data_IF_768605437109
#
_entry.id   IF_768605437109
#
_cell.length_a   1.000
_cell.length_b   1.000
_cell.length_c   1.000
_cell.angle_alpha   90.00
_cell.angle_beta   90.00
_cell.angle_gamma   90.00
#
_symmetry.space_group_name_H-M   'P 1'
#
loop_
_entity.id
_entity.type
_entity.pdbx_description
1 polymer ?
#
# COMPACT_ATOMS: atom_id res chain seq x y z
N UNK A 1 -12.68 22.77 -26.27
CA UNK A 1 -11.78 20.97 -25.44
C UNK A 1 -12.37 20.09 -26.87
N UNK A 2 -13.29 19.87 -27.48
CA UNK A 2 -14.05 19.35 -28.47
C UNK A 2 -12.95 18.69 -29.22
N UNK A 3 -12.43 20.01 -30.33
CA UNK A 3 -11.91 19.65 -31.53
C UNK A 3 -10.66 19.40 -31.05
N UNK A 4 -9.62 19.80 -29.42
CA UNK A 4 -8.59 18.70 -29.07
C UNK A 4 -8.64 17.63 -28.47
N UNK A 5 -9.56 16.76 -28.33
CA UNK A 5 -10.24 15.31 -28.50
C UNK A 5 -10.00 15.06 -29.45
N UNK A 6 -10.69 15.43 -30.42
CA UNK A 6 -10.95 15.01 -32.17
C UNK A 6 -9.33 14.52 -32.26
N UNK A 7 -9.18 15.71 -32.52
CA UNK A 7 -7.08 15.85 -32.98
C UNK A 7 -6.43 14.28 -31.85
N UNK A 8 -6.48 14.45 -30.68
CA UNK A 8 -5.91 13.32 -30.13
C UNK A 8 -6.68 11.78 -30.56
N UNK A 9 -7.82 11.85 -30.96
CA UNK A 9 -8.55 10.72 -31.53
C UNK A 9 -8.17 10.43 -32.53
N UNK A 10 -7.72 10.91 -33.53
CA UNK A 10 -6.87 10.58 -34.96
C UNK A 10 -5.54 9.60 -34.64
N UNK A 11 -5.12 9.73 -33.19
CA UNK A 11 -3.52 8.82 -33.28
C UNK A 11 -3.91 7.45 -32.91
N UNK A 12 -5.18 7.54 -32.65
CA UNK A 12 -5.83 6.31 -32.04
C UNK A 12 -5.80 5.35 -33.22
N UNK A 13 -5.36 3.75 -33.70
CA UNK A 13 -5.88 3.18 -34.85
C UNK A 13 -6.58 1.60 -34.43
N UNK A 14 -7.12 1.23 -35.08
CA UNK A 14 -7.82 -0.73 -35.51
C UNK A 14 -6.73 -1.10 -34.00
N UNK A 15 -7.08 -2.03 -33.69
CA UNK A 15 -6.41 -2.88 -32.45
C UNK A 15 -5.96 -2.36 -31.16
N UNK A 16 -5.51 -1.03 -31.58
CA UNK A 16 -4.90 -0.27 -30.48
C UNK A 16 -5.18 -0.63 -28.97
N UNK A 17 -4.45 -0.55 -28.00
CA UNK A 17 -5.19 -0.74 -26.26
C UNK A 17 -4.56 1.08 -25.96
N UNK A 18 -5.49 1.28 -25.65
CA UNK A 18 -6.10 3.20 -25.02
C UNK A 18 -6.06 3.29 -23.73
N UNK A 19 -5.23 3.92 -23.44
CA UNK A 19 -4.53 4.50 -22.02
C UNK A 19 -4.71 6.12 -22.01
N UNK A 20 -5.66 6.80 -21.13
CA UNK A 20 -5.91 7.48 -20.30
C UNK A 20 -5.05 7.95 -19.35
N UNK A 21 -4.32 8.84 -19.36
CA UNK A 21 -3.38 9.58 -18.19
C UNK A 21 -4.13 10.62 -17.57
N UNK A 22 -4.34 10.55 -16.24
CA UNK A 22 -5.74 12.00 -15.36
C UNK A 22 -4.65 12.50 -14.62
N UNK A 23 -4.42 13.54 -14.36
CA UNK A 23 -4.23 14.59 -12.69
C UNK A 23 -4.54 15.68 -12.71
N UNK A 24 -4.89 16.05 -11.13
CA UNK A 24 -5.36 16.99 -10.76
C UNK A 24 -4.81 18.11 -11.35
N UNK A 25 -2.97 18.37 -11.67
CA UNK A 25 -1.80 19.18 -12.36
C UNK A 25 -1.66 18.51 -13.50
N UNK A 26 -0.99 19.27 -14.83
CA UNK A 26 -0.28 18.61 -15.63
C UNK A 26 1.36 18.17 -15.37
N UNK A 27 1.60 19.03 -14.50
CA UNK A 27 2.83 18.63 -13.91
C UNK A 27 3.47 17.46 -13.39
N UNK A 28 2.25 16.89 -12.74
CA UNK A 28 2.43 15.33 -12.17
C UNK A 28 2.57 13.97 -13.16
N UNK A 29 1.46 14.40 -13.98
CA UNK A 29 1.34 13.15 -15.31
C UNK A 29 2.24 13.33 -16.30
N UNK A 30 2.56 14.66 -16.50
CA UNK A 30 4.41 14.85 -17.46
C UNK A 30 5.35 14.07 -17.44
N UNK A 31 5.81 13.88 -16.08
CA UNK A 31 7.21 12.81 -16.22
C UNK A 31 6.59 11.46 -16.48
N UNK A 32 5.68 10.94 -15.86
CA UNK A 32 4.97 9.48 -16.43
C UNK A 32 4.71 9.23 -17.83
N UNK A 33 3.69 10.15 -18.62
CA UNK A 33 3.49 10.45 -19.76
C UNK A 33 5.03 10.68 -20.89
N UNK A 34 5.74 11.43 -20.29
CA UNK A 34 7.35 11.45 -21.28
C UNK A 34 8.05 9.72 -21.09
N UNK A 35 7.88 9.72 -19.75
CA UNK A 35 8.60 8.00 -19.49
C UNK A 35 8.01 7.10 -20.54
N UNK A 36 6.85 7.29 -20.53
CA UNK A 36 5.98 5.94 -21.27
C UNK A 36 5.92 6.59 -22.92
N UNK A 37 6.09 7.35 -23.06
CA UNK A 37 6.09 7.78 -24.63
C UNK A 37 7.42 7.53 -25.45
N UNK A 38 8.54 7.25 -24.19
CA UNK A 38 9.75 7.86 -24.55
C UNK A 38 10.44 8.91 -25.23
N UNK A 39 9.45 10.39 -24.74
CA UNK A 39 9.80 11.42 -24.96
C UNK A 39 10.67 12.37 -23.72
N UNK A 40 11.55 12.92 -23.85
CA UNK A 40 12.03 13.62 -22.77
C UNK A 40 12.00 15.10 -22.20
N UNK A 41 11.31 15.61 -23.39
CA UNK A 41 11.36 17.04 -23.44
C UNK A 41 10.06 17.30 -24.08
N UNK A 42 8.86 16.93 -24.31
CA UNK A 42 7.32 17.28 -24.43
C UNK A 42 6.75 17.98 -22.86
N UNK A 43 6.36 19.26 -23.13
CA UNK A 43 5.75 19.75 -22.09
C UNK A 43 3.83 19.69 -22.18
N UNK A 44 3.75 19.06 -21.10
CA UNK A 44 1.81 19.02 -21.68
C UNK A 44 1.29 20.58 -21.11
N UNK A 45 0.78 20.78 -22.39
CA UNK A 45 -0.01 21.59 -22.27
C UNK A 45 -1.03 21.42 -20.82
N UNK A 46 -1.80 22.55 -20.31
CA UNK A 46 -2.83 22.28 -19.61
C UNK A 46 -4.33 22.48 -20.30
N UNK A 47 -4.43 22.65 -21.17
CA UNK A 47 -5.12 23.19 -21.58
C UNK A 47 -6.07 22.50 -23.10
N UNK A 48 -5.20 21.04 -23.32
CA UNK A 48 -5.42 20.32 -24.10
C UNK A 48 -5.13 18.65 -24.10
N UNK A 49 -5.87 18.05 -24.99
CA UNK A 49 -5.39 16.47 -25.08
C UNK A 49 -4.06 16.57 -25.78
N UNK A 50 -3.36 15.60 -24.98
CA UNK A 50 -1.70 14.89 -25.76
C UNK A 50 -2.00 13.34 -26.17
N UNK A 51 -1.78 13.05 -27.43
CA UNK A 51 -1.79 11.77 -27.89
C UNK A 51 -0.63 11.35 -28.06
N UNK A 52 0.07 10.26 -28.12
CA UNK A 52 1.14 9.52 -28.91
C UNK A 52 0.68 8.03 -29.03
N UNK A 53 0.85 7.29 -30.48
CA UNK A 53 1.02 6.27 -30.51
C UNK A 53 2.57 5.56 -30.10
N UNK A 54 2.23 4.30 -29.40
CA UNK A 54 3.58 3.48 -29.05
C UNK A 54 3.24 2.32 -28.87
N UNK A 55 4.64 1.59 -28.56
CA UNK A 55 4.73 0.14 -28.65
C UNK A 55 4.88 -0.02 -27.43
N UNK A 56 4.35 -1.56 -27.08
CA UNK A 56 4.45 -1.53 -25.35
C UNK A 56 5.60 -2.28 -25.29
N UNK A 57 6.58 -2.15 -24.70
CA UNK A 57 7.98 -2.79 -24.39
C UNK A 57 7.77 -4.10 -24.96
N UNK A 58 7.30 -5.25 -23.72
CA UNK A 58 7.13 -6.51 -23.92
C UNK A 58 6.58 -7.17 -25.08
N UNK A 59 5.42 -6.79 -24.75
CA UNK A 59 4.22 -7.89 -25.74
C UNK A 59 4.30 -7.19 -27.48
N UNK A 60 5.12 -5.95 -27.28
CA UNK A 60 4.90 -5.14 -28.67
C UNK A 60 3.88 -4.46 -29.05
N UNK A 61 2.54 -4.80 -28.70
CA UNK A 61 1.63 -4.19 -28.72
C UNK A 61 1.22 -2.94 -29.29
N UNK A 62 0.54 -2.31 -29.89
CA UNK A 62 0.27 -1.04 -30.02
C UNK A 62 -0.70 -0.30 -28.57
N UNK A 63 0.05 0.59 -28.90
CA UNK A 63 -1.08 1.36 -27.53
C UNK A 63 -1.11 3.06 -27.91
N UNK A 64 -2.59 3.74 -27.81
CA UNK A 64 -2.55 4.92 -27.68
C UNK A 64 -2.77 5.31 -26.61
N UNK A 65 -1.57 6.05 -26.22
CA UNK A 65 -1.53 6.99 -24.96
C UNK A 65 -1.79 8.42 -25.20
N UNK A 66 -3.03 8.90 -24.02
CA UNK A 66 -3.66 10.15 -24.34
C UNK A 66 -3.37 10.81 -22.68
N UNK A 67 -2.98 11.76 -22.78
CA UNK A 67 -2.88 12.50 -21.38
C UNK A 67 -4.31 13.81 -21.29
N UNK A 68 -4.85 13.52 -20.60
CA UNK A 68 -6.01 14.48 -20.65
C UNK A 68 -5.97 15.88 -20.32
N UNK A 69 -6.43 17.06 -20.09
CA UNK A 69 -6.36 18.10 -19.85
C UNK A 69 -6.55 17.96 -18.05
N UNK A 70 -6.23 19.07 -17.63
CA UNK A 70 -6.16 19.61 -16.37
C UNK A 70 -7.17 19.70 -15.61
N UNK A 71 -8.11 19.23 -14.45
CA UNK A 71 -9.28 19.80 -13.96
C UNK A 71 -9.39 20.97 -13.31
N UNK A 72 -8.11 21.29 -12.57
CA UNK A 72 -7.41 22.88 -12.18
C UNK A 72 -7.82 23.98 -13.12
N UNK A 73 -7.80 24.09 -14.36
CA UNK A 73 -7.89 25.14 -15.27
C UNK A 73 -9.41 24.88 -16.13
N UNK A 74 -9.88 23.77 -15.60
CA UNK A 74 -11.40 23.65 -16.68
C UNK A 74 -12.45 23.47 -16.10
N UNK A 75 -13.82 24.23 -16.19
CA UNK A 75 -14.91 23.28 -15.50
C UNK A 75 -15.54 21.99 -16.16
N UNK A 76 -15.48 20.96 -15.55
CA UNK A 76 -15.57 19.86 -15.76
C UNK A 76 -16.64 19.46 -17.04
N UNK A 77 -17.28 20.18 -17.54
CA UNK A 77 -18.24 20.21 -18.31
C UNK A 77 -17.56 20.13 -19.67
N UNK A 78 -16.30 20.93 -20.44
CA UNK A 78 -16.03 20.59 -21.58
C UNK A 78 -14.71 20.03 -21.41
N UNK A 79 -13.99 19.17 -19.99
CA UNK A 79 -13.26 18.01 -20.34
C UNK A 79 -14.17 17.12 -20.55
N UNK A 80 -15.44 16.94 -19.55
CA UNK A 80 -16.56 15.92 -19.78
C UNK A 80 -17.31 15.64 -21.13
N UNK A 81 -17.10 16.91 -22.41
CA UNK A 81 -17.49 16.92 -23.70
C UNK A 81 -16.82 16.22 -24.77
N UNK A 82 -14.94 16.77 -24.32
CA UNK A 82 -13.77 16.31 -25.41
C UNK A 82 -13.97 14.78 -24.47
N UNK A 83 -14.15 14.33 -23.40
CA UNK A 83 -13.89 12.70 -23.63
C UNK A 83 -15.33 11.76 -23.97
N UNK A 84 -16.76 12.64 -24.11
CA UNK A 84 -17.91 11.76 -24.61
C UNK A 84 -17.62 11.31 -25.53
N UNK A 85 -16.85 12.07 -26.93
CA UNK A 85 -16.44 11.25 -27.81
C UNK A 85 -15.19 10.52 -27.84
N UNK A 86 -14.29 9.95 -27.02
CA UNK A 86 -13.34 9.09 -27.17
C UNK A 86 -14.41 7.85 -27.35
N UNK A 87 -15.03 7.05 -26.05
CA UNK A 87 -15.36 6.16 -26.27
C UNK A 87 -16.27 5.31 -27.15
N UNK A 88 -17.11 6.58 -27.87
CA UNK A 88 -17.75 5.83 -29.23
C UNK A 88 -16.51 5.94 -29.98
N UNK A 89 -15.87 7.03 -30.29
CA UNK A 89 -14.58 6.87 -31.40
C UNK A 89 -13.97 5.41 -31.42
N UNK A 90 -13.17 5.34 -30.17
CA UNK A 90 -12.93 3.91 -30.02
C UNK A 90 -13.61 2.80 -30.28
N UNK A 91 -14.36 2.45 -30.15
CA UNK A 91 -15.51 0.95 -30.50
C UNK A 91 -15.85 1.24 -31.97
N UNK A 92 -16.31 2.80 -32.64
CA UNK A 92 -16.19 2.87 -33.94
C UNK A 92 -14.80 2.59 -34.98
N UNK A 93 -13.82 2.49 -34.54
CA UNK A 93 -12.42 2.15 -35.01
C UNK A 93 -11.92 0.59 -34.94
N UNK A 94 -12.66 -0.14 -33.87
CA UNK A 94 -12.37 -0.59 -32.61
C UNK A 94 -10.90 -0.99 -32.35
N UNK A 95 -10.48 -0.04 -31.89
CA UNK A 95 -9.95 -0.23 -30.58
C UNK A 95 -10.29 -1.15 -29.76
N UNK A 96 -8.69 -1.25 -28.46
CA UNK A 96 -9.64 -2.06 -27.58
C UNK A 96 -9.18 -1.47 -26.12
N UNK A 97 -10.26 -1.78 -25.44
CA UNK A 97 -9.90 -1.78 -23.83
C UNK A 97 -9.29 -0.13 -23.42
N UNK A 98 -10.19 0.66 -23.02
CA UNK A 98 -9.31 2.06 -22.28
C UNK A 98 -9.67 2.22 -20.48
N UNK A 99 -8.09 2.24 -20.60
CA UNK A 99 -7.67 2.56 -18.81
C UNK A 99 -7.78 4.36 -18.71
N UNK A 100 -8.13 4.31 -17.74
CA UNK A 100 -7.93 5.62 -16.39
C UNK A 100 -7.42 5.57 -15.97
N UNK A 101 -5.98 6.36 -16.16
CA UNK A 101 -4.98 6.29 -14.60
C UNK A 101 -5.23 7.63 -14.15
N UNK A 102 -5.58 7.75 -13.05
CA UNK A 102 -5.06 8.86 -12.21
C UNK A 102 -3.66 8.99 -11.34
N UNK A 103 -2.98 9.87 -11.82
CA UNK A 103 -1.65 10.01 -11.19
C UNK A 103 -1.74 10.84 -10.39
N UNK A 104 -1.43 10.75 -9.15
CA UNK A 104 -0.99 11.34 -7.57
C UNK A 104 0.78 11.27 -7.17
N UNK A 105 0.63 12.23 -6.54
CA UNK A 105 1.96 12.44 -6.50
C UNK A 105 2.34 12.40 -4.77
N UNK A 106 2.77 11.26 -4.02
CA UNK A 106 2.37 11.04 -3.00
C UNK A 106 3.41 12.04 -1.98
N UNK A 107 4.42 12.54 -2.04
CA UNK A 107 5.25 13.71 -1.97
C UNK A 107 4.06 15.27 -1.40
N UNK A 108 3.26 15.32 -2.50
CA UNK A 108 2.14 16.75 -2.32
C UNK A 108 1.05 16.28 -1.81
N UNK A 109 1.04 15.34 -0.71
CA UNK A 109 -0.33 15.14 -0.26
C UNK A 109 -1.20 16.32 0.44
N UNK A 110 0.01 16.98 1.37
CA UNK A 110 -0.65 19.11 1.82
C UNK A 110 -1.18 19.54 0.80
N UNK A 111 -1.08 19.77 -0.41
CA UNK A 111 -1.88 20.44 -1.32
C UNK A 111 -2.20 19.81 -2.25
N UNK A 112 -2.74 18.50 -2.43
CA UNK A 112 -3.26 17.73 -3.95
C UNK A 112 -4.34 17.28 -2.92
N UNK A 113 -4.50 17.08 -1.57
CA UNK A 113 -5.40 16.50 -0.97
C UNK A 113 -6.37 17.29 -0.24
N UNK A 114 -7.79 17.45 0.15
CA UNK A 114 -8.40 18.00 1.01
C UNK A 114 -8.16 17.39 2.80
N UNK A 115 -8.44 17.79 3.55
CA UNK A 115 -8.40 17.48 4.89
C UNK A 115 -8.46 15.54 5.45
N UNK A 116 -9.76 15.14 4.38
CA UNK A 116 -9.95 13.74 4.60
C UNK A 116 -9.72 13.06 3.70
N UNK A 117 -8.04 13.60 3.23
CA UNK A 117 -7.47 12.65 2.64
C UNK A 117 -7.86 12.10 0.89
N UNK A 118 -8.96 12.59 1.22
CA UNK A 118 -9.45 12.46 -0.88
C UNK A 118 -8.75 13.68 -1.42
N UNK A 119 -8.20 13.18 -2.83
CA UNK A 119 -7.63 14.18 -3.45
C UNK A 119 -8.83 15.07 -4.11
N UNK A 120 -7.91 16.58 -4.15
CA UNK A 120 -8.46 18.00 -4.79
C UNK A 120 -9.13 17.20 -6.04
N UNK A 121 -10.96 17.80 -6.19
CA UNK A 121 -11.85 17.08 -7.24
C UNK A 121 -11.67 15.93 -7.81
N UNK A 122 -11.75 15.23 -6.72
CA UNK A 122 -12.19 13.52 -6.93
C UNK A 122 -13.61 13.45 -7.09
N UNK A 123 -14.36 14.31 -6.42
CA UNK A 123 -15.77 14.06 -6.99
C UNK A 123 -15.99 15.11 -8.02
N UNK A 124 -15.34 15.88 -8.96
CA UNK A 124 -15.17 16.02 -9.94
C UNK A 124 -15.13 14.83 -10.86
N UNK A 125 -13.86 14.45 -10.80
CA UNK A 125 -13.30 13.23 -11.51
C UNK A 125 -14.01 12.05 -11.34
N UNK A 126 -15.30 11.69 -10.19
CA UNK A 126 -16.22 10.72 -10.26
C UNK A 126 -17.55 11.83 -10.84
N UNK A 127 -17.27 12.42 -11.69
CA UNK A 127 -18.62 13.06 -11.53
C UNK A 127 -17.97 13.17 -13.09
N UNK A 128 -17.07 12.81 -13.84
CA UNK A 128 -16.42 12.78 -15.30
C UNK A 128 -16.26 11.09 -15.88
N UNK A 129 -16.48 10.68 -14.70
CA UNK A 129 -15.97 8.81 -15.01
C UNK A 129 -17.15 8.09 -15.15
N UNK A 130 -18.30 8.83 -14.22
CA UNK A 130 -19.48 7.78 -13.40
C UNK A 130 -20.38 7.76 -15.11
N UNK A 131 -20.06 8.22 -16.14
CA UNK A 131 -21.37 8.04 -17.39
C UNK A 131 -19.96 7.55 -18.37
N UNK A 132 -18.67 6.89 -18.56
CA UNK A 132 -17.47 6.90 -19.16
C UNK A 132 -16.81 5.77 -19.24
N UNK A 133 -16.84 4.87 -17.82
CA UNK A 133 -15.68 4.18 -17.03
C UNK A 133 -16.42 3.38 -15.76
N UNK A 134 -16.72 2.40 -15.70
CA UNK A 134 -16.80 1.55 -14.21
C UNK A 134 -15.47 1.75 -13.67
N UNK A 135 -15.46 1.73 -12.39
CA UNK A 135 -14.53 1.99 -11.52
C UNK A 135 -13.37 1.11 -11.71
N UNK A 136 -13.86 -0.07 -12.14
CA UNK A 136 -12.70 -1.53 -12.74
C UNK A 136 -11.99 -0.54 -13.76
N UNK A 137 -12.22 -0.10 -14.54
CA UNK A 137 -11.27 0.52 -15.48
C UNK A 137 -10.47 1.71 -15.17
N UNK A 138 -10.68 2.07 -13.61
CA UNK A 138 -10.19 3.44 -12.95
C UNK A 138 -8.95 2.88 -12.39
N UNK A 139 -7.74 3.52 -12.58
CA UNK A 139 -6.81 3.07 -11.45
C UNK A 139 -6.09 4.11 -10.90
N UNK A 140 -5.94 4.60 -9.82
CA UNK A 140 -5.09 5.41 -8.63
C UNK A 140 -4.04 5.15 -8.63
N UNK A 141 -2.73 5.61 -9.26
CA UNK A 141 -1.67 5.74 -9.45
C UNK A 141 -0.93 6.59 -8.79
N UNK A 142 -0.03 6.13 -7.33
CA UNK A 142 0.81 7.11 -6.30
C UNK A 142 2.64 7.14 -7.41
N UNK A 143 2.74 8.20 -7.25
CA UNK A 143 3.87 8.38 -7.91
C UNK A 143 4.89 9.30 -7.09
N UNK A 144 5.93 9.37 -7.17
CA UNK A 144 7.33 9.88 -6.53
C UNK A 144 7.25 9.86 -4.96
N UNK A 145 7.59 8.33 -5.07
CA UNK A 145 8.12 7.61 -3.74
C UNK A 145 9.54 7.50 -3.70
N UNK A 146 10.38 7.35 -4.49
CA UNK A 146 11.84 8.05 -4.33
C UNK A 146 12.06 9.50 -3.35
N UNK A 147 10.85 10.20 -3.57
CA UNK A 147 10.92 11.39 -3.16
C UNK A 147 10.37 11.96 -1.70
N UNK A 148 9.76 10.62 -1.25
CA UNK A 148 9.28 10.62 0.51
C UNK A 148 9.92 9.45 1.12
N UNK A 149 10.39 9.67 2.98
CA UNK A 149 10.43 8.54 3.42
C UNK A 149 9.28 7.40 3.59
N UNK A 150 9.60 6.21 3.73
CA UNK A 150 8.73 5.30 3.29
C UNK A 150 7.39 5.11 4.38
N UNK A 151 7.85 5.22 5.74
CA UNK A 151 6.82 5.77 6.89
C UNK A 151 6.23 7.11 6.58
N UNK A 152 6.22 8.14 5.66
CA UNK A 152 5.36 9.84 5.38
C UNK A 152 4.42 8.94 4.40
N UNK A 153 5.43 8.14 2.79
CA UNK A 153 4.22 8.03 1.95
C UNK A 153 3.35 7.11 2.38
N UNK A 154 3.54 5.92 2.86
CA UNK A 154 2.65 4.69 3.84
C UNK A 154 1.60 4.94 4.14
N UNK A 155 1.52 6.57 5.48
CA UNK A 155 0.83 6.83 5.88
C UNK A 155 -0.36 8.17 4.93
N UNK A 156 0.29 8.47 4.35
CA UNK A 156 -0.67 9.16 2.80
C UNK A 156 -1.31 8.35 2.12
N UNK A 157 -0.53 7.12 1.64
CA UNK A 157 -1.40 6.23 0.80
C UNK A 157 -2.85 5.68 1.55
N UNK A 158 -2.16 5.28 2.98
CA UNK A 158 -3.14 4.62 3.59
C UNK A 158 -4.46 5.43 3.91
N UNK A 159 -3.81 6.98 4.34
CA UNK A 159 -5.37 7.84 4.74
C UNK A 159 -6.08 8.25 3.19
N UNK A 160 -5.50 8.45 1.83
CA UNK A 160 -5.90 7.96 0.62
C UNK A 160 -6.63 7.11 0.37
N UNK A 161 -6.03 6.08 0.39
CA UNK A 161 -7.13 4.42 0.55
C UNK A 161 -8.49 4.45 1.47
N UNK A 162 -8.49 4.86 2.67
CA UNK A 162 -9.24 5.15 3.64
C UNK A 162 -10.15 5.96 2.97
N UNK A 163 -9.88 7.22 2.43
CA UNK A 163 -11.08 8.33 1.93
C UNK A 163 -11.59 8.15 0.54
N UNK A 164 -11.05 6.87 -0.46
CA UNK A 164 -11.14 6.49 -1.35
C UNK A 164 -11.83 4.90 -1.31
N UNK A 165 -12.35 4.99 0.10
CA UNK A 165 -13.20 2.99 0.37
C UNK A 165 -14.44 3.36 -0.58
N UNK A 166 -14.88 3.42 -0.86
CA UNK A 166 -16.66 3.51 -1.85
C UNK A 166 -16.03 3.25 -3.28
N UNK A 167 -15.09 4.14 -4.05
CA UNK A 167 -14.77 3.51 -5.24
C UNK A 167 -14.05 2.46 -4.72
N UNK A 168 -13.16 2.18 -3.97
CA UNK A 168 -12.24 0.75 -4.30
C UNK A 168 -13.29 -0.95 -3.57
N UNK A 169 -14.44 -0.36 -3.36
CA UNK A 169 -15.38 -1.36 -3.25
C UNK A 169 -16.27 -1.42 -4.30
N UNK A 170 -15.62 -0.35 -4.93
CA UNK A 170 -16.79 -0.19 -6.59
C UNK A 170 -15.44 -0.57 -7.35
N UNK A 171 -14.52 -1.06 -7.00
CA UNK A 171 -14.06 -1.82 -7.91
C UNK A 171 -12.03 -1.13 -8.28
N UNK A 172 -12.07 0.38 -8.24
CA UNK A 172 -10.77 1.18 -8.29
C UNK A 172 -9.41 0.59 -7.86
N UNK A 173 -8.84 0.15 -8.67
CA UNK A 173 -7.87 -0.58 -8.62
C UNK A 173 -6.16 0.57 -7.68
N UNK A 174 -5.88 0.27 -6.94
CA UNK A 174 -4.51 1.33 -6.06
C UNK A 174 -3.30 0.53 -7.01
N UNK A 175 -2.47 1.54 -7.23
CA UNK A 175 -1.06 0.99 -7.88
C UNK A 175 -0.30 1.66 -7.82
N UNK A 176 0.69 1.72 -7.26
CA UNK A 176 2.37 2.14 -6.82
C UNK A 176 3.39 2.22 -8.08
N UNK A 177 4.28 3.10 -8.69
CA UNK A 177 5.19 3.58 -9.11
C UNK A 177 6.27 3.98 -7.86
N UNK A 178 6.89 3.28 -7.27
CA UNK A 178 7.80 3.11 -6.69
C UNK A 178 9.21 4.21 -6.94
N UNK A 179 9.29 3.85 -7.97
CA UNK A 179 10.62 4.35 -9.02
C UNK A 179 9.94 4.91 -10.38
N UNK A 180 10.88 6.24 -10.45
CA UNK A 180 10.57 7.01 -12.13
C UNK A 180 11.49 6.09 -13.13
N UNK A 181 11.47 5.28 -13.65
CA UNK A 181 12.37 4.37 -14.27
C UNK A 181 11.23 3.86 -15.66
N UNK A 182 11.70 3.41 -16.91
CA UNK A 182 10.94 3.35 -18.05
C UNK A 182 10.23 1.84 -17.77
N UNK A 183 10.85 0.67 -17.41
CA UNK A 183 10.90 -0.40 -17.15
C UNK A 183 9.55 -0.64 -15.73
N UNK A 184 9.89 0.54 -14.72
CA UNK A 184 8.86 0.19 -13.70
C UNK A 184 7.22 1.20 -14.47
N UNK A 185 7.61 2.26 -14.72
CA UNK A 185 6.24 2.75 -15.34
C UNK A 185 5.41 2.16 -16.24
N UNK A 186 5.93 1.65 -17.08
CA UNK A 186 5.54 0.31 -17.91
C UNK A 186 4.57 -0.95 -17.45
N UNK A 187 6.03 -1.49 -16.47
CA UNK A 187 5.59 -2.58 -15.09
C UNK A 187 4.11 -2.16 -14.53
N UNK A 188 4.03 -0.88 -14.40
CA UNK A 188 2.65 -0.50 -13.57
C UNK A 188 1.51 -0.29 -14.57
N UNK A 189 1.27 0.36 -15.24
CA UNK A 189 1.04 0.55 -17.00
C UNK A 189 0.14 -1.42 -17.08
N UNK A 190 1.10 -2.04 -17.01
CA UNK A 190 0.54 -3.55 -17.65
C UNK A 190 0.22 -4.11 -16.46
N UNK A 191 -0.04 -4.04 -15.37
CA UNK A 191 -1.07 -4.09 -14.16
C UNK A 191 -1.99 -3.89 -14.24
N UNK A 192 -2.59 -2.71 -14.66
CA UNK A 192 -3.30 -1.80 -15.05
C UNK A 192 -4.20 -2.46 -16.66
N UNK A 193 -3.38 -2.44 -17.49
CA UNK A 193 -4.14 -3.46 -18.82
C UNK A 193 -4.73 -4.93 -18.14
N UNK A 194 -3.78 -5.14 -17.45
CA UNK A 194 -4.44 -7.16 -16.87
C UNK A 194 -5.47 -7.15 -15.96
N UNK A 195 -5.40 -6.14 -15.33
CA UNK A 195 -6.44 -6.28 -14.53
C UNK A 195 -7.73 -5.83 -14.88
N UNK A 196 -8.33 -4.83 -15.79
CA UNK A 196 -9.02 -4.83 -16.14
C UNK A 196 -10.00 -5.39 -17.80
N UNK A 197 -8.71 -5.85 -18.44
CA UNK A 197 -8.86 -6.94 -19.27
C UNK A 197 -9.55 -7.87 -19.10
N UNK A 198 -10.44 -8.56 -17.30
CA UNK A 198 -10.46 -9.57 -17.06
C UNK A 198 -9.72 -10.59 -17.17
N UNK A 199 -8.53 -10.83 -17.86
CA UNK A 199 -7.65 -11.79 -18.27
C UNK A 199 -6.67 -12.26 -17.23
N UNK A 200 -7.09 -11.94 -15.81
CA UNK A 200 -6.63 -12.18 -14.51
C UNK A 200 -6.00 -13.33 -14.20
N UNK A 201 -7.10 -14.59 -15.32
CA UNK A 201 -6.71 -15.94 -14.37
C UNK A 201 -5.63 -16.50 -14.64
N UNK A 202 -4.84 -16.00 -16.14
CA UNK A 202 -3.69 -16.45 -16.99
C UNK A 202 -2.53 -15.71 -16.22
N UNK A 203 -2.57 -14.61 -16.11
CA UNK A 203 -1.85 -13.48 -15.73
C UNK A 203 -1.58 -13.77 -13.99
N UNK A 204 -2.16 -13.71 -13.34
CA UNK A 204 -1.90 -14.00 -11.93
C UNK A 204 -1.37 -15.58 -11.58
N UNK A 205 -1.32 -16.55 -12.26
CA UNK A 205 -1.10 -17.65 -12.44
C UNK A 205 0.57 -17.72 -12.15
N UNK A 206 0.96 -16.66 -14.09
CA UNK A 206 2.30 -16.27 -14.49
C UNK A 206 3.32 -15.56 -13.65
N UNK A 207 2.77 -14.30 -13.40
CA UNK A 207 2.99 -13.62 -12.27
C UNK A 207 2.84 -13.69 -10.74
N UNK A 208 1.94 -14.28 -10.07
CA UNK A 208 1.77 -14.98 -8.99
C UNK A 208 2.40 -15.58 -8.03
N UNK A 209 3.32 -16.29 -8.66
CA UNK A 209 4.29 -17.45 -8.04
C UNK A 209 5.37 -16.16 -7.40
N UNK A 210 6.34 -15.78 -8.75
CA UNK A 210 7.27 -15.49 -8.49
C UNK A 210 6.99 -14.24 -7.85
N UNK A 211 5.72 -12.74 -7.66
CA UNK A 211 5.18 -12.33 -7.12
C UNK A 211 4.87 -12.57 -5.65
N UNK A 212 4.23 -13.40 -5.54
CA UNK A 212 4.19 -13.72 -3.88
C UNK A 212 5.72 -13.73 -3.24
N UNK A 213 6.70 -14.84 -3.45
CA UNK A 213 7.92 -15.09 -2.84
C UNK A 213 8.41 -13.42 -2.84
N UNK A 214 8.66 -12.69 -3.22
CA UNK A 214 8.94 -11.19 -3.69
C UNK A 214 8.07 -10.39 -2.87
N UNK A 215 6.79 -10.54 -3.40
CA UNK A 215 6.21 -9.83 -2.25
C UNK A 215 5.88 -9.69 -0.92
N UNK A 216 6.28 -11.18 -0.14
CA UNK A 216 6.33 -11.70 1.25
C UNK A 216 7.53 -11.26 1.48
N UNK A 217 8.71 -11.42 1.16
CA UNK A 217 10.09 -10.81 1.60
C UNK A 217 10.08 -9.53 1.42
N UNK A 218 9.64 -8.77 0.47
CA UNK A 218 9.57 -7.07 0.42
C UNK A 218 8.61 -6.91 1.94
N UNK A 219 7.50 -7.67 2.04
CA UNK A 219 6.36 -7.09 3.20
C UNK A 219 6.99 -7.72 4.59
N UNK A 220 7.54 -9.26 4.72
CA UNK A 220 8.69 -9.10 5.86
C UNK A 220 9.76 -8.43 6.33
N UNK A 221 10.42 -7.74 5.21
CA UNK A 221 11.29 -6.83 5.44
C UNK A 221 10.88 -5.53 5.84
N UNK A 222 9.58 -5.05 4.69
CA UNK A 222 8.91 -3.75 4.97
C UNK A 222 8.43 -4.20 6.78
N UNK A 223 7.83 -5.15 7.07
CA UNK A 223 6.94 -5.08 8.14
C UNK A 223 7.93 -5.33 9.48
N UNK A 224 9.41 -5.59 9.32
CA UNK A 224 10.44 -5.72 10.29
C UNK A 224 10.90 -4.40 10.33
N UNK A 225 11.10 -3.55 8.87
CA UNK A 225 11.86 -2.18 9.17
C UNK A 225 10.75 -1.51 10.26
N UNK A 226 9.48 -1.48 9.50
CA UNK A 226 8.05 -0.68 10.31
C UNK A 226 8.13 -1.09 11.85
N UNK A 227 8.51 -2.33 12.51
CA UNK A 227 8.16 -2.96 14.10
C UNK A 227 9.26 -2.54 14.55
N UNK A 228 10.82 -2.54 13.66
CA UNK A 228 12.19 -1.40 14.82
C UNK A 228 11.40 -0.49 15.11
N UNK A 229 10.99 0.43 13.81
CA UNK A 229 10.37 1.79 14.18
C UNK A 229 9.55 2.23 15.06
N UNK A 230 8.72 1.21 15.65
CA UNK A 230 7.90 1.79 16.80
C UNK A 230 8.79 0.77 17.80
N UNK A 231 9.72 0.13 17.85
CA UNK A 231 10.22 -0.56 19.18
C UNK A 231 11.21 0.08 19.78
N UNK A 232 12.24 1.22 18.56
CA UNK A 232 13.16 2.37 19.37
C UNK A 232 12.54 3.21 20.44
N UNK A 233 11.66 3.88 19.85
CA UNK A 233 11.18 4.87 21.04
C UNK A 233 10.57 4.24 22.12
N UNK A 234 10.17 3.07 22.25
CA UNK A 234 9.87 2.57 23.34
C UNK A 234 10.80 1.98 24.24
N UNK A 235 12.62 1.39 23.64
CA UNK A 235 13.53 1.34 24.58
C UNK A 235 13.99 2.75 24.98
N UNK A 236 13.36 3.64 24.31
CA UNK A 236 14.16 4.91 24.68
C UNK A 236 13.98 5.49 26.07
N UNK A 237 12.33 5.10 25.85
CA UNK A 237 11.51 5.42 27.10
C UNK A 237 11.72 4.65 28.35
N UNK A 238 11.73 3.38 28.01
CA UNK A 238 12.25 2.80 28.91
C UNK A 238 13.65 2.82 29.55
N UNK A 239 14.72 3.05 29.34
CA UNK A 239 15.90 3.50 29.50
C UNK A 239 15.39 5.26 30.09
N UNK A 240 14.87 5.75 29.36
CA UNK A 240 14.73 7.14 30.20
C UNK A 240 13.93 7.10 31.47
N UNK A 241 12.98 6.12 31.82
CA UNK A 241 12.63 5.30 33.20
C UNK A 241 12.95 4.73 34.27
N UNK A 242 14.29 4.08 33.96
CA UNK A 242 15.23 3.13 34.30
C UNK A 242 16.01 4.43 35.27
N UNK A 243 16.54 4.95 34.59
CA UNK A 243 17.81 5.99 34.70
C UNK A 243 17.01 7.22 36.38
N UNK A 244 15.89 7.07 36.23
CA UNK A 244 15.58 7.75 37.33
C UNK A 244 15.65 7.24 38.78
N UNK A 245 16.39 5.82 38.92
CA UNK A 245 16.12 4.84 40.11
C UNK A 245 17.81 4.39 40.00
N UNK A 246 18.34 3.62 41.40
CA UNK A 246 19.52 3.10 41.24
C UNK A 246 19.34 2.07 40.79
N UNK A 247 18.48 1.65 41.16
CA UNK A 247 18.31 0.12 40.63
C UNK A 247 17.98 0.16 39.39
N UNK A 248 16.95 0.78 38.54
CA UNK A 248 16.92 0.77 36.88
C UNK A 248 18.18 1.85 36.42
N UNK A 249 19.44 2.03 37.79
CA UNK A 249 20.31 2.56 36.46
C UNK A 249 21.35 1.12 36.21
N UNK A 250 21.11 0.41 37.63
CA UNK A 250 22.16 -1.22 37.31
C UNK A 250 21.54 -1.78 36.69
N UNK A 251 20.20 -2.39 36.83
CA UNK A 251 19.50 -2.56 34.82
C UNK A 251 19.77 -2.29 33.77
N UNK A 252 19.20 -0.88 33.42
CA UNK A 252 20.12 -0.09 32.19
C UNK A 252 21.52 -0.64 31.95
N UNK A 253 22.43 -0.36 33.05
CA UNK A 253 23.27 -1.54 32.64
C UNK A 253 23.56 -2.43 32.24
N UNK A 254 23.51 -3.80 33.09
CA UNK A 254 22.74 -5.01 32.18
C UNK A 254 22.68 -5.15 31.05
N UNK A 255 21.07 -4.24 30.86
CA UNK A 255 20.84 -4.60 28.97
C UNK A 255 21.53 -3.62 28.48
N UNK A 256 22.16 -2.65 28.56
CA UNK A 256 23.41 -2.32 27.26
C UNK A 256 24.58 -3.25 27.44
N UNK A 257 25.30 -4.16 27.94
CA UNK A 257 26.06 -5.25 28.67
C UNK A 257 25.70 -6.41 27.62
N UNK A 258 24.45 -6.55 27.92
CA UNK A 258 23.73 -8.00 27.22
C UNK A 258 23.79 -7.40 25.45
N UNK A 259 23.24 -6.46 25.18
CA UNK A 259 23.09 -5.86 23.78
C UNK A 259 24.55 -5.71 23.35
N UNK A 260 25.79 -5.03 23.96
CA UNK A 260 27.10 -5.27 23.19
C UNK A 260 27.87 -6.46 23.25
N UNK A 261 27.32 -7.52 24.34
CA UNK A 261 27.65 -8.80 24.47
C UNK A 261 27.31 -9.60 23.00
N UNK A 262 25.84 -9.37 22.69
CA UNK A 262 25.35 -9.91 21.51
C UNK A 262 25.86 -9.11 20.08
N UNK A 263 25.82 -8.28 19.94
CA UNK A 263 26.40 -7.31 18.56
C UNK A 263 27.89 -7.79 18.45
N UNK A 264 28.51 -8.61 19.60
CA UNK A 264 30.00 -9.45 19.11
C UNK A 264 29.68 -10.19 18.81
N UNK A 265 28.78 -11.19 19.29
CA UNK A 265 28.86 -12.61 18.82
C UNK A 265 27.84 -12.45 17.34
N UNK A 266 26.99 -11.68 16.95
CA UNK A 266 25.88 -11.92 15.93
C UNK A 266 26.83 -11.59 14.73
N UNK A 267 26.97 -10.14 14.62
CA UNK A 267 27.51 -8.93 13.54
C UNK A 267 28.67 -9.91 12.93
N UNK A 268 29.99 -10.62 13.24
CA UNK A 268 30.03 -11.82 12.84
C UNK A 268 29.69 -12.56 12.21
N UNK A 269 29.03 -13.03 12.48
CA UNK A 269 27.94 -14.26 11.93
C UNK A 269 27.13 -14.01 11.07
N UNK A 270 26.31 -12.68 10.83
CA UNK A 270 25.66 -12.12 9.75
C UNK A 270 26.74 -11.60 8.79
N UNK A 271 27.78 -10.81 8.97
CA UNK A 271 29.11 -10.77 7.88
C UNK A 271 29.96 -12.01 7.15
N UNK A 272 29.34 -13.00 7.83
CA UNK A 272 29.82 -14.42 6.89
C UNK A 272 28.58 -14.30 5.92
N UNK A 273 27.23 -14.78 6.78
CA UNK A 273 26.04 -14.94 5.32
C UNK A 273 26.57 -14.18 4.31
N UNK A 274 26.68 -12.87 4.28
CA UNK A 274 26.94 -11.97 3.12
C UNK A 274 27.96 -12.15 2.24
N UNK A 275 28.77 -13.19 2.30
CA UNK A 275 29.60 -13.38 1.92
C UNK A 275 29.20 -14.26 0.37
N UNK A 276 29.22 -14.07 -0.89
CA UNK A 276 28.69 -14.73 -1.83
C UNK A 276 28.92 -16.01 -2.30
N UNK A 277 29.85 -16.33 -1.55
CA UNK A 277 30.56 -17.56 -2.11
C UNK A 277 30.53 -18.74 -1.55
N UNK A 278 29.25 -19.05 -0.49
CA UNK A 278 29.47 -20.13 0.66
C UNK A 278 28.67 -21.49 -0.10
N UNK A 279 29.01 -22.57 -0.24
CA UNK A 279 28.85 -23.65 -0.32
C UNK A 279 27.29 -23.92 0.16
N UNK A 280 26.20 -24.67 -0.69
CA UNK A 280 24.96 -24.62 0.39
C UNK A 280 24.91 -25.72 1.70
N UNK A 281 25.67 -26.55 1.75
CA UNK A 281 25.72 -26.80 3.64
C UNK A 281 26.21 -26.47 4.15
N UNK A 282 27.61 -25.34 3.58
CA UNK A 282 27.80 -24.16 4.67
C UNK A 282 27.11 -23.07 5.00
N UNK A 283 26.11 -22.55 4.56
CA UNK A 283 25.14 -21.51 4.39
C UNK A 283 23.98 -22.56 5.32
N UNK A 284 23.79 -23.30 5.24
CA UNK A 284 22.77 -24.04 6.23
C UNK A 284 23.11 -24.19 7.58
N UNK A 285 24.53 -24.62 7.73
CA UNK A 285 24.98 -24.64 8.69
C UNK A 285 25.26 -22.91 9.84
N UNK A 286 25.86 -22.18 8.93
CA UNK A 286 25.91 -20.64 9.35
C UNK A 286 24.38 -19.89 9.94
N UNK A 287 23.09 -20.17 8.86
CA UNK A 287 21.68 -20.21 9.73
C UNK A 287 21.15 -20.31 10.53
N UNK A 288 21.81 -21.77 10.96
CA UNK A 288 21.59 -22.52 11.90
C UNK A 288 21.97 -21.93 13.22
N UNK A 289 22.69 -21.52 13.31
CA UNK A 289 24.21 -20.79 14.34
C UNK A 289 23.25 -19.79 14.57
N UNK A 290 22.95 -18.80 13.71
CA UNK A 290 22.49 -18.11 13.83
C UNK A 290 20.99 -17.54 14.16
N UNK A 291 20.02 -18.81 13.77
CA UNK A 291 19.04 -19.23 14.89
C UNK A 291 19.31 -19.13 16.22
N UNK A 292 20.35 -20.29 16.62
CA UNK A 292 20.27 -20.92 17.92
C UNK A 292 21.14 -19.66 18.90
N UNK A 293 21.82 -18.85 18.93
CA UNK A 293 22.62 -17.62 19.15
C UNK A 293 21.03 -16.67 19.22
N UNK A 294 20.42 -16.21 18.33
CA UNK A 294 19.29 -15.27 18.17
C UNK A 294 18.30 -15.97 19.20
N UNK A 295 18.12 -16.94 19.46
CA UNK A 295 17.05 -17.67 20.56
C UNK A 295 18.02 -17.66 22.01
N UNK A 296 18.84 -17.56 21.87
CA UNK A 296 19.33 -17.30 23.42
C UNK A 296 19.64 -16.11 23.82
N UNK A 297 19.98 -14.94 22.79
CA UNK A 297 19.56 -13.76 22.97
C UNK A 297 18.22 -13.60 23.28
N UNK A 298 17.12 -13.70 22.47
CA UNK A 298 15.68 -13.55 23.33
C UNK A 298 15.35 -14.21 24.44
N UNK A 299 16.08 -15.52 24.82
CA UNK A 299 15.89 -15.52 26.26
C UNK A 299 16.32 -14.98 27.15
N UNK A 300 17.71 -14.41 27.57
CA UNK A 300 18.12 -13.50 28.11
C UNK A 300 17.55 -12.19 28.25
N UNK A 301 16.97 -11.21 26.77
CA UNK A 301 16.44 -10.01 27.39
C UNK A 301 15.60 -10.45 28.20
N UNK A 302 14.39 -11.62 27.38
CA UNK A 302 12.77 -11.55 27.86
C UNK A 302 13.49 -11.65 29.36
N UNK A 303 14.54 -12.53 30.01
CA UNK A 303 14.50 -12.55 31.40
C UNK A 303 14.98 -11.23 31.85
N UNK A 304 15.55 -10.49 31.66
CA UNK A 304 15.26 -8.98 32.22
C UNK A 304 14.39 -8.17 31.78
N UNK A 305 13.41 -8.57 31.04
CA UNK A 305 12.22 -7.66 30.70
C UNK A 305 10.90 -8.38 31.97
N UNK A 306 11.01 -9.64 32.13
CA UNK A 306 10.23 -10.40 33.26
C UNK A 306 10.89 -9.72 34.46
N UNK A 307 12.27 -9.42 35.22
CA UNK A 307 12.32 -8.89 36.39
C UNK A 307 12.53 -7.48 36.21
N UNK A 308 12.59 -6.49 35.24
CA UNK A 308 12.01 -5.15 35.01
C UNK A 308 10.39 -5.03 35.42
N UNK A 309 9.59 -5.86 34.94
CA UNK A 309 8.20 -6.19 35.28
C UNK A 309 7.85 -6.24 36.75
N UNK A 310 8.59 -7.41 37.11
CA UNK A 310 8.76 -7.44 39.03
C UNK A 310 9.33 -5.89 39.74
N UNK A 311 10.12 -5.29 38.88
CA UNK A 311 10.50 -4.09 39.54
C UNK A 311 9.32 -2.63 39.75
N UNK A 312 8.18 -3.02 39.10
CA UNK A 312 7.15 -2.29 38.72
C UNK A 312 7.17 -1.30 37.58
N UNK A 313 8.29 -1.29 36.52
CA UNK A 313 8.77 -0.66 35.65
C UNK A 313 7.74 -1.05 34.34
N UNK A 314 7.01 0.08 33.57
CA UNK A 314 6.20 -0.07 32.63
C UNK A 314 7.29 -0.35 31.36
N UNK A 315 6.53 -1.57 30.40
CA UNK A 315 7.07 -1.81 29.36
C UNK A 315 6.62 -1.59 28.05
N UNK A 316 6.39 -1.30 27.20
CA UNK A 316 6.05 -0.80 26.11
C UNK A 316 4.97 -1.80 25.62
N UNK A 317 3.93 -1.63 24.61
CA UNK A 317 3.13 -2.58 23.95
C UNK A 317 3.95 -3.40 22.95
N UNK A 318 4.60 -2.71 21.96
CA UNK A 318 5.63 -3.33 20.80
C UNK A 318 6.63 -4.40 21.46
N UNK A 319 7.62 -3.69 22.41
CA UNK A 319 8.71 -4.34 23.16
C UNK A 319 7.96 -5.53 23.92
N UNK A 320 7.04 -5.80 24.58
CA UNK A 320 6.05 -6.79 25.26
C UNK A 320 5.72 -8.14 23.83
N UNK A 321 5.27 -7.47 23.06
CA UNK A 321 4.88 -8.49 21.92
C UNK A 321 6.25 -9.29 21.34
N UNK A 322 7.33 -8.40 20.98
CA UNK A 322 8.51 -8.47 20.20
C UNK A 322 9.19 -9.89 20.76
N UNK A 323 9.58 -9.35 22.45
CA UNK A 323 10.34 -10.54 23.13
C UNK A 323 9.03 -11.74 23.53
N UNK A 324 7.93 -11.76 23.52
CA UNK A 324 7.08 -12.80 23.65
C UNK A 324 6.09 -12.79 25.04
N UNK A 325 6.96 -11.31 25.85
CA UNK A 325 6.15 -11.17 27.04
C UNK A 325 4.34 -11.36 27.28
N UNK A 326 3.96 -12.42 28.20
CA UNK A 326 2.71 -12.77 28.07
C UNK A 326 2.48 -11.41 29.22
N UNK A 327 1.04 -10.97 28.87
CA UNK A 327 -0.11 -10.64 29.39
C UNK A 327 -0.66 -10.91 30.25
N UNK A 328 -0.33 -11.04 32.00
CA UNK A 328 -0.99 -11.51 32.48
C UNK A 328 -2.81 -11.69 32.72
N UNK A 329 -3.09 -10.17 32.57
CA UNK A 329 -4.36 -10.16 32.27
C UNK A 329 -5.35 -10.80 31.25
N UNK A 330 -4.70 -11.07 29.98
CA UNK A 330 -5.20 -11.71 29.24
C UNK A 330 -5.03 -13.72 29.52
N UNK A 331 -3.86 -13.46 30.18
CA UNK A 331 -3.65 -15.34 30.32
C UNK A 331 -5.01 -15.05 31.22
N UNK A 332 -5.03 -14.53 32.38
CA UNK A 332 -6.40 -14.84 33.43
C UNK A 332 -7.53 -15.06 32.43
N UNK A 333 -8.18 -14.16 31.75
CA UNK A 333 -9.00 -14.48 30.45
C UNK A 333 -9.32 -15.73 29.92
N UNK A 334 -8.22 -16.05 29.68
CA UNK A 334 -8.17 -17.60 29.03
C UNK A 334 -8.07 -18.90 29.87
N UNK A 335 -7.84 -18.64 31.12
CA UNK A 335 -8.02 -19.09 32.22
C UNK A 335 -9.64 -18.94 32.81
N UNK A 336 -10.26 -18.27 32.36
CA UNK A 336 -11.45 -18.16 33.22
C UNK A 336 -12.58 -18.36 32.44
N UNK A 337 -12.24 -18.43 30.92
CA UNK A 337 -13.71 -19.56 29.75
C UNK A 337 -14.24 -18.37 29.31
N UNK A 338 -13.99 -16.90 30.23
CA UNK A 338 -14.87 -15.64 29.39
C UNK A 338 -14.71 -15.28 27.85
N UNK A 339 -15.44 -16.04 27.57
CA UNK A 339 -15.46 -15.82 25.47
C UNK A 339 -17.45 -16.43 25.65
N UNK A 340 -17.87 -15.21 26.02
CA UNK A 340 -19.38 -15.49 25.69
C UNK A 340 -19.48 -15.48 23.80
N UNK A 341 -19.19 -16.15 22.98
CA UNK A 341 -19.54 -16.18 21.14
C UNK A 341 -20.53 -15.47 21.39
N UNK A 342 -21.29 -14.47 20.82
CA UNK A 342 -22.48 -14.05 20.67
C UNK A 342 -22.30 -14.30 19.12
N UNK A 343 -23.32 -15.39 18.37
CA UNK A 343 -23.76 -15.70 17.49
C UNK A 343 -24.42 -15.05 16.62
N UNK A 344 -24.82 -14.20 15.41
CA UNK A 344 -25.39 -13.68 14.88
C UNK A 344 -26.71 -14.42 14.12
N UNK A 345 -27.63 -14.22 14.55
CA UNK A 345 -28.66 -14.49 13.51
C UNK A 345 -29.45 -16.27 13.26
N UNK A 346 -30.38 -16.24 14.22
CA UNK A 346 -31.36 -17.25 13.17
C UNK A 346 -32.71 -16.82 13.69
N UNK A 347 -33.99 -16.50 12.93
CA UNK A 347 -35.01 -15.66 12.61
C UNK A 347 -36.10 -17.20 12.79
N UNK A 348 -36.70 -16.66 13.30
CA UNK A 348 -38.20 -17.19 13.16
C UNK A 348 -39.71 -16.26 13.80
N UNK A 349 -40.28 -16.53 13.17
CA UNK A 349 -41.85 -15.80 13.55
C UNK A 349 -43.06 -16.92 14.19
N UNK A 350 -43.96 -16.12 14.35
CA UNK A 350 -45.24 -17.34 14.87
C UNK A 350 -45.14 -17.29 16.70
N UNK A 351 -45.60 -17.10 17.15
CA UNK A 351 -47.11 -16.59 17.06
C UNK A 351 -48.02 -16.24 18.86
N UNK A 352 -49.40 -15.78 18.71
CA UNK A 352 -49.92 -15.66 19.93
C UNK A 352 -50.70 -16.52 20.34
N UNK A 353 -50.78 -16.24 21.96
CA UNK A 353 -52.21 -16.31 22.69
C UNK A 353 -51.87 -16.01 23.52
N UNK A 354 -53.44 -15.50 24.34
CA UNK A 354 -53.34 -14.85 25.55
C UNK A 354 -53.54 -15.50 27.21
N UNK A 355 -53.11 -15.05 28.11
CA UNK A 355 -53.97 -15.15 29.29
C UNK A 355 -53.21 -16.11 30.34
N UNK A 356 -53.70 -16.14 31.68
CA UNK A 356 -53.74 -15.64 32.83
C UNK A 356 -52.55 -16.14 34.15
N UNK A 357 -53.11 -16.00 35.47
CA UNK A 357 -53.29 -14.92 36.13
C UNK A 357 -52.56 -14.64 37.39
N UNK A 358 -53.27 -14.06 38.52
CA UNK A 358 -52.43 -13.51 39.69
C UNK A 358 -52.40 -14.54 40.84
N UNK A 359 -51.52 -14.98 41.85
CA UNK A 359 -51.69 -13.38 42.77
C UNK A 359 -50.22 -12.98 43.35
N UNK A 360 -50.14 -11.92 43.78
CA UNK A 360 -48.95 -11.45 44.61
C UNK A 360 -49.49 -11.92 46.27
N UNK A 361 -48.16 -11.97 47.22
CA UNK A 361 -48.15 -11.47 48.64
C UNK A 361 -46.93 -12.23 49.06
N UNK A 362 -46.06 -12.20 50.48
CA UNK A 362 -46.60 -10.63 50.93
C UNK A 362 -45.77 -9.37 50.92
#
# INVERSE_FOLDING_TARGET
MLNSAQEAAKVICKDDTVITLWSYSCIIRQPLYNILAGTSNLTLHQYEFHAARIKHPTSKCPVSLISAPSPEFFGNSAIREGLQYLPTHIEMIGAKFMAHIWVHSIGQSSSLLVSSGKPRHWSDLEGILGNMANMDQVVFLTTNWEHVTQGIGQKEELKIQEALREPVEEGLIFERLTETGFLSAWGAVQRVICASSGDEAEVRKKMGVQKRIKREEEKKEINEEWRIGQIQPEIDELYAQLNKTEDGRRMCARLKKAAADQDKYMVPLLAQTDRVELEPEEKAILEKKIEEEYLLCLREFRGHFEELRLMGFSIGFNLREFYGLRDPERSKKRRLGLFTRSRPGTVHQHGLIQQSDLPPDP
#
